data_IF_253290443178
#
_entry.id   IF_253290443178
#
_cell.length_a   1.000
_cell.length_b   1.000
_cell.length_c   1.000
_cell.angle_alpha   90.00
_cell.angle_beta   90.00
_cell.angle_gamma   90.00
#
_symmetry.space_group_name_H-M   'P 1'
#
loop_
_entity.id
_entity.type
_entity.pdbx_description
1 polymer ?
#
# COMPACT_ATOMS: atom_id res chain seq x y z
N UNK A 1 7.87 24.71 0.50
CA UNK A 1 8.06 23.49 -0.66
C UNK A 1 9.19 22.85 -0.24
N UNK A 2 9.97 23.05 0.35
CA UNK A 2 11.56 21.95 0.66
C UNK A 2 11.40 20.57 0.68
N UNK A 3 10.29 20.39 2.10
CA UNK A 3 9.40 19.16 3.11
C UNK A 3 8.75 18.40 1.26
N UNK A 4 8.63 18.86 0.95
CA UNK A 4 7.93 17.70 -0.31
C UNK A 4 8.95 16.76 -0.96
N UNK A 5 9.61 17.46 -1.41
CA UNK A 5 11.12 16.93 -2.18
C UNK A 5 11.99 15.95 -1.02
N UNK A 6 11.69 15.92 -0.16
CA UNK A 6 12.18 14.80 1.51
C UNK A 6 11.55 13.93 1.48
N UNK A 7 10.41 14.11 1.30
CA UNK A 7 9.17 13.14 1.44
C UNK A 7 9.45 12.42 1.11
N UNK A 8 10.03 11.83 -0.17
CA UNK A 8 9.64 10.72 -1.03
C UNK A 8 10.89 10.01 -0.75
N UNK A 9 12.26 10.90 -0.05
CA UNK A 9 13.34 10.20 0.27
C UNK A 9 13.15 9.98 1.79
N UNK A 10 12.60 10.57 2.27
CA UNK A 10 12.50 9.85 3.85
C UNK A 10 11.65 8.82 4.02
N UNK A 11 10.32 8.47 3.31
CA UNK A 11 9.14 7.62 2.92
C UNK A 11 10.44 6.36 2.81
N UNK A 12 11.10 6.35 1.40
CA UNK A 12 12.07 5.41 1.06
C UNK A 12 12.79 4.83 1.95
N UNK A 13 13.23 5.31 3.25
CA UNK A 13 13.89 4.64 3.72
C UNK A 13 13.26 4.34 5.16
N UNK A 14 11.72 4.56 5.24
CA UNK A 14 10.81 4.29 6.60
C UNK A 14 10.26 3.14 5.73
N UNK A 15 9.99 3.19 4.45
CA UNK A 15 9.54 1.85 3.91
C UNK A 15 9.09 0.25 4.46
N UNK A 16 10.32 -0.46 4.47
CA UNK A 16 10.09 -1.23 5.33
C UNK A 16 9.60 -1.68 6.55
N UNK A 17 9.94 -0.19 7.45
CA UNK A 17 9.48 -0.47 8.74
C UNK A 17 7.93 0.02 8.99
N UNK A 18 7.30 0.57 8.14
CA UNK A 18 6.23 1.12 7.49
C UNK A 18 5.52 -0.73 7.50
N UNK A 19 5.91 -1.25 6.26
CA UNK A 19 5.48 -2.82 5.27
C UNK A 19 5.58 -3.47 6.52
N UNK A 20 6.62 -3.55 7.46
CA UNK A 20 6.81 -4.26 8.87
C UNK A 20 5.67 -4.13 10.03
N UNK A 21 5.13 -3.20 9.98
CA UNK A 21 4.40 -2.89 10.89
C UNK A 21 2.75 -3.20 10.00
N UNK A 22 2.64 -2.58 8.90
CA UNK A 22 1.44 -3.28 8.75
C UNK A 22 1.13 -4.84 8.62
N UNK A 23 2.12 -5.58 7.67
CA UNK A 23 2.12 -6.72 8.05
C UNK A 23 2.22 -7.64 9.31
N UNK A 24 2.61 -6.74 10.45
CA UNK A 24 2.15 -7.41 11.66
C UNK A 24 1.09 -7.21 12.11
N UNK A 25 0.18 -5.70 11.79
CA UNK A 25 -1.13 -5.16 12.28
C UNK A 25 -1.80 -6.68 11.75
N UNK A 26 -1.36 -6.92 10.37
CA UNK A 26 -2.38 -7.91 9.07
C UNK A 26 -2.18 -9.22 9.60
N UNK A 27 -1.11 -9.36 10.49
CA UNK A 27 -1.05 -10.99 10.89
C UNK A 27 -2.20 -11.83 11.79
N UNK A 28 -2.79 -12.85 11.93
CA UNK A 28 -3.24 -13.19 12.68
C UNK A 28 -3.32 -13.72 14.41
N UNK A 29 -3.75 -12.93 15.22
CA UNK A 29 -3.52 -13.62 16.94
C UNK A 29 -3.30 -14.86 17.04
N UNK A 30 -2.16 -15.51 17.87
CA UNK A 30 -1.00 -15.22 18.03
C UNK A 30 -0.29 -15.41 17.00
N UNK A 31 0.76 -14.02 16.90
CA UNK A 31 1.01 -13.49 15.72
C UNK A 31 2.51 -14.54 15.33
N UNK A 32 2.86 -14.71 14.28
CA UNK A 32 4.25 -15.77 13.74
C UNK A 32 5.22 -14.92 13.16
N UNK A 33 6.23 -15.59 13.15
CA UNK A 33 7.48 -14.82 11.96
C UNK A 33 6.88 -15.13 11.00
N UNK A 34 6.48 -16.61 10.52
CA UNK A 34 5.90 -17.11 8.89
C UNK A 34 5.04 -15.85 8.31
N UNK A 35 3.96 -15.93 8.95
CA UNK A 35 2.68 -15.04 8.75
C UNK A 35 3.26 -13.86 8.53
N UNK A 36 3.87 -12.95 9.36
CA UNK A 36 4.11 -11.40 9.09
C UNK A 36 5.14 -11.27 8.11
N UNK A 37 6.27 -12.08 7.65
CA UNK A 37 7.35 -12.44 6.99
C UNK A 37 6.13 -12.32 5.51
N UNK A 38 5.32 -13.38 5.24
CA UNK A 38 4.56 -13.68 3.76
C UNK A 38 3.63 -12.15 3.54
N UNK A 39 2.93 -11.65 4.65
CA UNK A 39 2.71 -10.41 4.38
C UNK A 39 3.22 -9.32 3.97
N UNK A 40 4.79 -9.40 4.48
CA UNK A 40 5.53 -8.15 4.13
C UNK A 40 6.45 -8.44 2.94
N UNK A 41 6.42 -9.74 2.48
CA UNK A 41 6.40 -10.22 0.78
C UNK A 41 5.75 -9.74 0.10
N UNK A 42 4.28 -9.97 0.50
CA UNK A 42 2.55 -9.23 -0.58
C UNK A 42 3.32 -8.32 -0.68
N UNK A 43 3.27 -7.14 0.47
CA UNK A 43 3.35 -5.55 0.60
C UNK A 43 4.36 -4.95 -0.52
N UNK A 44 5.64 -5.93 -0.11
CA UNK A 44 6.91 -5.72 -1.45
C UNK A 44 6.29 -5.74 -2.64
N UNK A 45 5.71 -6.81 -2.77
CA UNK A 45 4.76 -7.11 -4.58
C UNK A 45 4.41 -6.24 -5.01
N UNK A 46 3.82 -5.25 -4.26
CA UNK A 46 2.65 -4.35 -4.51
C UNK A 46 3.39 -2.92 -4.75
N UNK A 47 4.31 -2.55 -3.74
CA UNK A 47 5.11 -0.99 -3.77
C UNK A 47 6.30 -1.09 -4.48
N UNK A 48 7.00 -2.85 -5.14
CA UNK A 48 7.86 -2.56 -5.86
C UNK A 48 8.05 -1.26 -7.02
N UNK A 49 6.94 -0.87 -7.21
CA UNK A 49 7.20 0.45 -8.35
C UNK A 49 7.21 2.03 -7.71
N UNK A 50 6.64 1.64 -6.36
CA UNK A 50 6.86 3.24 -5.52
C UNK A 50 8.16 2.91 -5.13
N UNK A 51 8.82 2.17 -4.43
CA UNK A 51 10.06 2.19 -3.44
C UNK A 51 11.04 1.23 -4.32
N UNK A 52 12.09 1.65 -4.17
CA UNK A 52 13.75 1.04 -4.54
C UNK A 52 13.97 -0.62 -2.90
N UNK A 53 13.47 -1.38 -3.88
CA UNK A 53 14.12 -2.67 -3.05
C UNK A 53 14.67 -3.47 -3.35
N UNK A 54 15.96 -3.63 -2.96
CA UNK A 54 16.85 -5.17 -3.31
C UNK A 54 16.29 -6.27 -3.67
N UNK A 55 15.96 -6.81 -4.43
CA UNK A 55 15.00 -7.84 -4.59
C UNK A 55 15.77 -9.39 -4.35
N UNK A 56 16.93 -9.13 -3.78
CA UNK A 56 17.87 -10.28 -3.22
C UNK A 56 18.08 -10.04 -2.21
N UNK A 57 17.40 -9.52 -1.25
CA UNK A 57 17.93 -8.85 0.37
C UNK A 57 16.37 -8.83 0.74
N UNK A 58 15.39 -9.77 0.63
CA UNK A 58 13.76 -9.49 1.07
C UNK A 58 14.26 -9.85 2.22
N UNK A 59 14.55 -10.89 2.57
CA UNK A 59 14.31 -11.84 3.91
C UNK A 59 15.21 -11.08 4.78
N UNK A 60 16.68 -10.47 4.58
CA UNK A 60 17.33 -8.98 5.57
C UNK A 60 16.83 -8.04 5.99
N UNK A 61 15.64 -7.50 4.42
CA UNK A 61 15.29 -6.22 4.99
C UNK A 61 14.10 -6.27 5.39
N UNK A 62 13.28 -7.57 6.07
CA UNK A 62 12.05 -7.87 6.80
C UNK A 62 12.91 -7.69 8.36
N UNK A 63 14.08 -8.74 8.75
CA UNK A 63 14.59 -8.87 9.79
C UNK A 63 15.54 -7.35 10.36
N UNK A 64 15.68 -6.50 9.70
CA UNK A 64 16.31 -5.30 9.89
C UNK A 64 15.14 -4.13 10.02
N UNK A 65 13.92 -4.11 9.65
CA UNK A 65 12.63 -3.59 9.71
C UNK A 65 12.23 -4.29 10.88
N UNK A 66 12.16 -5.64 10.90
CA UNK A 66 11.41 -5.93 12.34
C UNK A 66 12.47 -5.35 13.66
N UNK A 67 13.97 -5.57 13.78
CA UNK A 67 15.22 -5.16 14.56
C UNK A 67 14.73 -3.58 15.23
N UNK A 68 14.29 -2.65 13.79
CA UNK A 68 14.07 -1.87 14.08
C UNK A 68 12.93 -1.06 15.20
N UNK A 69 11.75 -1.78 14.62
CA UNK A 69 10.59 -2.17 15.54
C UNK A 69 10.44 -2.57 17.18
N UNK A 70 11.55 -3.36 17.04
CA UNK A 70 11.86 -4.01 18.52
C UNK A 70 12.78 -2.88 19.29
N UNK A 71 13.65 -2.34 18.39
CA UNK A 71 14.85 -1.37 19.21
C UNK A 71 13.87 0.19 19.58
N UNK A 72 12.82 0.51 18.87
CA UNK A 72 12.07 1.63 19.09
C UNK A 72 10.67 0.97 20.55
N UNK A 73 11.36 -0.33 21.06
CA UNK A 73 10.28 -1.08 21.87
C UNK A 73 9.06 -0.58 21.70
N UNK A 74 8.57 -1.14 20.18
CA UNK A 74 7.25 -1.15 19.56
C UNK A 74 6.32 -3.01 19.51
N UNK A 75 7.59 -3.66 20.03
CA UNK A 75 7.67 -5.10 19.79
C UNK A 75 8.01 -5.75 20.81
N UNK A 76 7.51 -7.09 21.52
CA UNK A 76 7.75 -7.63 22.51
C UNK A 76 9.33 -8.36 22.36
N UNK A 77 10.36 -8.23 23.19
CA UNK A 77 11.53 -8.85 22.87
C UNK A 77 11.62 -9.93 22.00
N UNK A 78 10.97 -10.80 22.82
CA UNK A 78 10.88 -12.79 22.27
C UNK A 78 9.84 -12.96 21.46
N UNK A 79 8.98 -12.02 21.55
CA UNK A 79 7.61 -11.59 21.10
C UNK A 79 7.69 -11.38 19.77
N UNK A 80 5.97 -11.17 18.67
CA UNK A 80 5.74 -10.84 17.68
C UNK A 80 4.27 -9.87 18.09
N UNK A 81 4.18 -9.63 19.36
CA UNK A 81 2.77 -8.89 19.54
C UNK A 81 3.37 -7.51 20.41
N UNK A 82 2.68 -6.60 20.12
CA UNK A 82 2.91 -5.03 20.44
C UNK A 82 3.43 -5.12 22.07
N UNK A 83 4.01 -4.06 22.47
CA UNK A 83 4.47 -4.26 23.79
C UNK A 83 3.20 -3.30 24.95
N UNK A 84 2.52 -2.73 24.65
CA UNK A 84 1.29 -1.73 24.51
C UNK A 84 0.60 -1.43 23.66
N UNK A 85 -0.67 -0.81 24.40
CA UNK A 85 -1.67 0.16 23.36
C UNK A 85 -1.32 1.07 22.47
N UNK A 86 -0.44 1.86 23.68
CA UNK A 86 0.52 2.69 22.71
C UNK A 86 1.27 2.65 21.49
N UNK A 87 1.97 1.38 21.85
CA UNK A 87 3.30 0.74 20.62
C UNK A 87 1.98 0.43 19.49
N UNK A 88 1.03 -0.20 20.00
CA UNK A 88 0.15 -0.42 18.83
C UNK A 88 -0.49 0.94 17.81
N UNK A 89 -0.88 1.93 18.84
CA UNK A 89 -0.67 3.15 18.00
C UNK A 89 0.10 3.80 17.00
N UNK A 90 1.52 3.49 17.41
CA UNK A 90 3.40 3.51 16.68
C UNK A 90 3.25 3.05 15.20
N UNK A 91 2.53 1.44 15.94
CA UNK A 91 2.80 1.05 14.63
C UNK A 91 1.69 1.20 13.64
N UNK A 92 0.56 1.84 13.87
CA UNK A 92 -0.84 1.88 12.98
C UNK A 92 0.29 3.00 12.66
N UNK A 93 0.34 4.59 13.21
CA UNK A 93 0.91 5.37 12.40
C UNK A 93 1.85 5.00 11.39
N UNK A 94 3.01 4.26 11.40
CA UNK A 94 4.01 3.73 10.41
C UNK A 94 3.06 3.22 9.28
N UNK A 95 2.23 2.16 9.54
CA UNK A 95 1.37 1.31 8.26
C UNK A 95 0.51 2.54 7.73
N UNK A 96 0.18 3.80 7.60
CA UNK A 96 -0.90 4.35 7.80
C UNK A 96 -0.44 5.52 6.40
N UNK A 97 1.46 5.37 6.77
CA UNK A 97 1.81 6.27 5.36
C UNK A 97 1.91 5.24 4.23
N UNK A 98 1.62 3.58 3.82
CA UNK A 98 1.69 3.38 2.89
C UNK A 98 0.09 3.80 2.50
N UNK A 99 -1.05 3.53 2.77
CA UNK A 99 -2.42 4.24 2.42
C UNK A 99 -2.57 4.39 1.20
N UNK A 100 -1.82 5.61 0.53
CA UNK A 100 -1.89 6.47 -0.36
C UNK A 100 -1.64 5.45 -1.25
N UNK A 101 -0.59 4.67 -0.98
CA UNK A 101 0.07 4.14 -2.82
C UNK A 101 -0.84 3.04 -2.77
N UNK A 102 -1.41 2.37 -1.78
CA UNK A 102 -2.50 1.03 -1.96
C UNK A 102 -3.61 1.58 -2.37
N UNK A 103 -4.04 2.92 -2.23
CA UNK A 103 -5.38 3.50 -2.72
C UNK A 103 -5.11 3.72 -3.94
N UNK A 104 -4.05 4.15 -4.41
CA UNK A 104 -3.33 4.35 -6.09
C UNK A 104 -3.58 3.36 -6.91
N UNK A 105 -2.99 2.36 -6.01
CA UNK A 105 -3.68 1.38 -7.17
C UNK A 105 -4.36 0.52 -6.88
N UNK A 106 -5.40 0.49 -5.71
CA UNK A 106 -6.80 0.08 -5.73
C UNK A 106 -7.75 0.50 -7.08
N UNK A 107 -7.67 2.00 -6.88
CA UNK A 107 -8.44 2.79 -8.00
C UNK A 107 -7.84 2.08 -9.20
N UNK A 108 -6.49 2.17 -9.50
CA UNK A 108 -5.96 1.42 -10.57
C UNK A 108 -6.94 -0.11 -11.00
N UNK A 109 -6.88 -0.66 -10.23
CA UNK A 109 -7.50 -1.91 -10.39
C UNK A 109 -8.79 -2.05 -10.53
N UNK A 110 -9.52 -1.32 -9.35
CA UNK A 110 -11.25 -0.87 -9.96
C UNK A 110 -11.41 -0.45 -11.01
N UNK A 111 -10.49 0.53 -11.71
CA UNK A 111 -11.15 0.96 -13.03
C UNK A 111 -10.84 0.15 -14.13
N UNK A 112 -9.92 -0.97 -14.12
CA UNK A 112 -9.71 -1.78 -14.79
C UNK A 112 -10.49 -2.93 -14.86
N UNK A 113 -11.36 -3.03 -13.96
CA UNK A 113 -12.58 -3.98 -13.71
C UNK A 113 -13.82 -3.80 -14.30
N UNK A 114 -13.51 -1.77 -13.76
CA UNK A 114 -15.32 -1.54 -14.41
C UNK A 114 -15.17 -1.69 -15.77
N UNK A 115 -16.78 -1.82 -16.65
CA UNK A 115 -16.96 -2.09 -18.05
C UNK A 115 -16.78 -1.40 -18.44
N UNK A 116 -16.07 -1.48 -19.51
CA UNK A 116 -16.18 -0.63 -20.96
C UNK A 116 -14.67 0.61 -21.17
N UNK A 117 -13.66 0.44 -19.96
CA UNK A 117 -12.67 0.90 -20.67
C UNK A 117 -12.19 0.70 -21.64
N UNK A 118 -11.85 1.73 -22.86
CA UNK A 118 -11.66 1.71 -24.28
C UNK A 118 -10.38 1.68 -24.33
N UNK A 119 -9.68 1.14 -25.21
CA UNK A 119 -8.41 0.08 -25.95
C UNK A 119 -7.86 2.21 -26.08
N UNK A 120 -6.83 2.29 -25.13
CA UNK A 120 -5.98 3.29 -25.08
C UNK A 120 -4.87 3.75 -24.94
N UNK A 121 -4.05 4.78 -25.64
CA UNK A 121 -2.86 4.91 -25.19
C UNK A 121 -2.28 5.15 -22.87
N UNK A 122 -1.68 4.20 -23.24
CA UNK A 122 -1.27 4.08 -21.19
C UNK A 122 -1.24 5.25 -20.71
N UNK A 123 -0.28 6.72 -21.55
CA UNK A 123 -0.43 7.89 -20.77
C UNK A 123 -2.46 8.87 -21.05
N UNK A 124 -3.46 8.12 -21.54
CA UNK A 124 -4.59 8.43 -21.71
C UNK A 124 -5.48 7.50 -20.43
N UNK A 125 -5.15 6.35 -20.23
CA UNK A 125 -5.33 5.48 -19.28
C UNK A 125 -5.00 5.78 -17.76
N UNK A 126 -3.41 6.54 -17.23
CA UNK A 126 -3.38 6.86 -16.55
C UNK A 126 -4.52 8.09 -15.91
N UNK A 127 -4.64 9.04 -17.37
CA UNK A 127 -5.30 10.32 -16.79
C UNK A 127 -6.93 9.94 -16.60
N UNK A 128 -7.52 8.89 -17.18
CA UNK A 128 -8.72 8.54 -17.32
C UNK A 128 -9.13 7.49 -15.62
N UNK A 129 -7.61 7.10 -15.15
CA UNK A 129 -7.57 6.21 -13.65
C UNK A 129 -7.50 7.96 -12.67
N UNK A 130 -7.01 8.65 -13.07
CA UNK A 130 -6.89 10.21 -11.60
C UNK A 130 -8.38 10.53 -12.08
N UNK A 131 -9.01 11.05 -13.42
CA UNK A 131 -10.26 11.16 -13.48
C UNK A 131 -10.81 10.50 -12.13
N UNK A 132 -10.52 9.34 -12.73
CA UNK A 132 -11.82 8.30 -11.34
C UNK A 132 -11.28 8.24 -10.26
N UNK A 133 -10.09 8.69 -9.81
CA UNK A 133 -9.84 8.92 -8.20
C UNK A 133 -10.09 10.27 -7.82
N UNK A 134 -10.24 11.24 -8.59
CA UNK A 134 -10.92 12.48 -8.31
C UNK A 134 -12.29 12.51 -7.92
N UNK A 135 -12.84 11.45 -8.81
CA UNK A 135 -14.48 11.44 -8.29
C UNK A 135 -14.64 10.57 -7.13
N UNK A 136 -13.78 10.16 -6.74
CA UNK A 136 -13.56 9.27 -5.29
C UNK A 136 -13.24 10.59 -4.30
N UNK A 137 -12.56 10.84 -4.62
CA UNK A 137 -12.02 12.31 -3.40
C UNK A 137 -13.11 13.10 -3.52
N UNK A 138 -14.03 13.37 -4.54
CA UNK A 138 -15.14 14.20 -4.30
C UNK A 138 -16.92 13.50 -3.64
N UNK A 139 -16.70 12.40 -3.56
CA UNK A 139 -17.50 11.46 -2.96
C UNK A 139 -17.22 11.20 -1.77
N UNK A 140 -15.91 11.80 -1.39
CA UNK A 140 -15.27 11.52 0.37
C UNK A 140 -15.23 9.70 0.01
N UNK A 141 -15.39 9.15 -0.73
CA UNK A 141 -14.41 7.63 -0.72
C UNK A 141 -13.04 7.71 -0.45
N UNK A 142 -12.85 8.46 -0.69
CA UNK A 142 -10.93 8.86 -0.24
C UNK A 142 -10.31 10.03 -0.06
N UNK A 143 -9.71 10.10 0.84
CA UNK A 143 -9.26 11.82 1.15
C UNK A 143 -7.71 11.87 1.12
N UNK A 144 -7.21 10.72 0.77
CA UNK A 144 -5.67 11.93 0.60
C UNK A 144 -5.80 12.06 -1.27
N UNK A 145 -4.95 12.87 -0.90
CA UNK A 145 -4.73 13.57 -2.46
C UNK A 145 -3.60 13.13 -3.00
N UNK A 146 -2.55 12.98 -2.86
CA UNK A 146 -1.39 12.02 -3.65
C UNK A 146 -1.65 10.59 -4.25
N UNK A 147 -3.57 10.36 -4.40
CA UNK A 147 -3.93 9.85 -5.13
C UNK A 147 -4.02 10.11 -6.30
N UNK A 148 -3.83 11.25 -6.54
CA UNK A 148 -4.05 12.31 -7.69
C UNK A 148 -2.58 12.05 -8.81
N UNK A 149 -2.04 11.65 -8.15
CA UNK A 149 -0.33 11.71 -8.48
C UNK A 149 -0.29 10.85 -9.72
N UNK A 150 0.08 11.39 -11.29
CA UNK A 150 0.13 10.99 -12.39
C UNK A 150 1.31 9.67 -12.43
N UNK A 151 2.25 10.01 -11.42
CA UNK A 151 3.79 9.10 -11.23
C UNK A 151 3.00 7.83 -10.65
N UNK A 152 2.11 7.99 -9.54
CA UNK A 152 1.67 6.82 -8.76
C UNK A 152 1.10 6.06 -9.59
N UNK A 153 -0.09 6.77 -10.30
CA UNK A 153 -0.95 5.81 -11.00
C UNK A 153 -0.12 5.01 -12.17
N UNK A 154 0.81 5.74 -12.91
CA UNK A 154 1.39 5.17 -13.82
C UNK A 154 2.33 4.13 -13.01
N UNK A 155 2.79 4.06 -12.46
CA UNK A 155 3.59 3.27 -11.49
C UNK A 155 2.93 1.71 -11.18
N UNK A 156 1.53 2.24 -10.74
CA UNK A 156 0.32 1.37 -10.69
C UNK A 156 0.27 0.17 -11.53
N UNK A 157 -0.09 0.74 -12.77
CA UNK A 157 0.08 0.36 -14.41
C UNK A 157 0.94 -0.54 -14.06
N UNK A 158 2.52 -0.05 -14.21
CA UNK A 158 3.82 -0.85 -14.31
C UNK A 158 3.84 -2.02 -13.29
N UNK A 159 3.13 -1.76 -11.76
CA UNK A 159 3.25 -2.99 -11.27
C UNK A 159 2.56 -3.70 -11.34
N UNK A 160 1.36 -3.76 -12.01
CA UNK A 160 0.48 -5.01 -12.72
C UNK A 160 1.18 -5.26 -13.46
N UNK A 161 2.05 -5.22 -14.47
CA UNK A 161 2.92 -5.82 -15.54
C UNK A 161 3.97 -6.67 -14.77
N UNK A 162 4.56 -6.46 -13.86
CA UNK A 162 5.24 -6.81 -12.72
C UNK A 162 4.34 -7.75 -12.15
N UNK A 163 3.30 -7.81 -11.77
CA UNK A 163 2.68 -9.13 -10.80
C UNK A 163 1.63 -9.96 -12.08
N UNK A 164 2.21 -9.94 -13.16
CA UNK A 164 1.42 -10.58 -14.51
C UNK A 164 0.29 -10.43 -14.34
N UNK A 165 -0.62 -9.05 -13.41
CA UNK A 165 -2.00 -8.95 -14.21
C UNK A 165 -2.53 -7.84 -14.69
N UNK A 166 -0.88 -7.49 -15.98
CA UNK A 166 -1.50 -6.88 -17.30
C UNK A 166 -0.48 -7.11 -17.72
N UNK A 167 -0.92 -6.82 -19.37
CA UNK A 167 0.93 -6.86 -20.45
C UNK A 167 0.34 -5.57 -21.12
N UNK A 168 1.70 -4.46 -21.12
CA UNK A 168 1.95 -4.29 -22.24
C UNK A 168 2.30 -5.00 -23.67
N UNK A 169 1.05 -3.89 -24.35
CA UNK A 169 0.82 -4.45 -26.04
C UNK A 169 1.29 -3.24 -27.05
N UNK A 170 1.78 -3.40 -27.95
CA UNK A 170 2.79 -2.55 -29.06
C UNK A 170 1.55 -2.52 -29.61
N UNK A 171 0.54 -1.15 -29.65
CA UNK A 171 -0.12 -1.26 -31.24
C UNK A 171 1.13 -0.39 -32.19
N UNK A 172 0.19 -0.19 -33.65
CA UNK A 172 0.76 0.58 -34.26
C UNK A 172 1.27 1.86 -34.47
N UNK A 173 0.76 2.69 -33.28
CA UNK A 173 0.63 3.93 -33.14
C UNK A 173 0.96 4.53 -31.62
N UNK A 174 0.50 3.24 -30.81
CA UNK A 174 0.99 3.45 -28.87
C UNK A 174 1.38 1.76 -28.72
N UNK A 175 1.67 2.68 -27.45
CA UNK A 175 1.23 1.37 -26.40
C UNK A 175 0.21 1.39 -25.38
N UNK A 176 -0.42 0.50 -25.29
CA UNK A 176 -1.93 -0.49 -24.67
C UNK A 176 -1.69 -1.24 -23.47
N UNK A 177 -2.44 -0.93 -22.53
CA UNK A 177 -2.48 -2.15 -21.24
C UNK A 177 -3.18 -3.17 -21.50
N UNK A 178 -3.30 -4.24 -21.56
CA UNK A 178 -4.21 -5.31 -21.51
C UNK A 178 -4.48 -6.28 -20.11
N UNK A 179 -5.57 -5.47 -19.56
CA UNK A 179 -5.81 -6.36 -18.01
C UNK A 179 -6.01 -7.61 -17.85
N UNK A 180 -5.31 -8.43 -17.14
CA UNK A 180 -5.92 -9.91 -17.14
C UNK A 180 -7.04 -9.68 -15.65
N UNK A 181 -8.70 -9.44 -16.30
CA UNK A 181 -9.78 -9.67 -15.17
C UNK A 181 -9.23 -10.50 -13.53
N UNK A 182 -8.72 -11.68 -14.10
CA UNK A 182 -8.94 -12.74 -12.91
C UNK A 182 -7.24 -12.10 -12.21
N UNK A 183 -6.64 -11.83 -12.93
CA UNK A 183 -5.34 -11.48 -11.92
C UNK A 183 -5.48 -9.97 -11.25
N UNK A 184 -6.08 -9.44 -12.20
CA UNK A 184 -6.23 -8.08 -11.03
C UNK A 184 -7.32 -8.00 -10.04
N UNK A 185 -8.36 -8.63 -10.28
CA UNK A 185 -9.34 -9.21 -9.40
C UNK A 185 -8.88 -9.31 -8.28
N UNK A 186 -7.70 -10.65 -8.27
CA UNK A 186 -6.90 -11.16 -7.10
C UNK A 186 -5.90 -9.90 -6.75
N UNK A 187 -5.38 -9.19 -7.12
CA UNK A 187 -4.41 -7.78 -6.86
C UNK A 187 -5.63 -7.05 -6.19
N UNK A 188 -6.32 -7.04 -6.80
CA UNK A 188 -7.92 -5.70 -5.70
C UNK A 188 -7.98 -6.96 -4.29
N UNK A 189 -8.22 -7.30 -4.10
CA UNK A 189 -8.60 -8.38 -2.89
C UNK A 189 -7.23 -8.67 -1.67
N UNK A 190 -6.04 -8.64 -2.16
CA UNK A 190 -4.61 -8.80 -1.68
C UNK A 190 -4.86 -7.09 -1.20
N UNK A 191 -4.69 -5.61 -1.83
CA UNK A 191 -4.68 -4.16 -1.66
C UNK A 191 -5.74 -4.39 -0.59
N UNK A 192 -7.42 -4.54 -0.83
CA UNK A 192 -8.53 -4.57 0.15
C UNK A 192 -8.19 -5.00 1.38
N UNK A 193 -7.46 -6.40 1.48
CA UNK A 193 -7.10 -6.52 2.46
C UNK A 193 -6.67 -6.29 3.60
N UNK A 194 -5.17 -5.43 3.14
CA UNK A 194 -4.08 -4.24 4.15
C UNK A 194 -4.98 -3.02 4.22
N UNK A 195 -5.52 -2.55 3.34
CA UNK A 195 -6.53 -1.50 3.21
C UNK A 195 -7.92 -1.48 4.67
N UNK A 196 -8.31 -2.48 4.04
CA UNK A 196 -9.58 -2.76 5.21
C UNK A 196 -9.08 -2.54 7.08
N UNK A 197 -7.90 -3.60 7.10
CA UNK A 197 -7.10 -3.54 8.25
C UNK A 197 -6.53 -1.91 8.79
N UNK A 198 -6.39 -0.66 7.95
CA UNK A 198 -5.76 0.41 7.76
C UNK A 198 -7.03 1.20 8.72
N UNK A 199 -8.13 0.73 8.14
CA UNK A 199 -9.29 1.28 8.22
C UNK A 199 -9.74 0.95 9.65
N UNK A 200 -10.08 0.10 10.04
CA UNK A 200 -10.63 -1.11 11.05
C UNK A 200 -9.63 -0.50 12.02
N UNK A 201 -8.47 -0.18 12.24
CA UNK A 201 -7.11 0.35 13.47
C UNK A 201 -7.56 1.93 13.45
N UNK A 202 -8.25 2.79 12.85
CA UNK A 202 -8.81 3.80 12.60
C UNK A 202 -9.77 4.43 13.82
N UNK A 203 -10.59 3.46 14.07
CA UNK A 203 -12.34 3.31 14.63
C UNK A 203 -11.72 3.04 16.38
N UNK A 204 -11.25 2.30 16.42
CA UNK A 204 -10.38 1.91 17.59
C UNK A 204 -10.36 2.79 19.10
N UNK A 205 -9.71 4.15 18.41
CA UNK A 205 -9.31 5.07 18.82
C UNK A 205 -10.71 6.03 19.62
N UNK A 206 -11.72 5.76 19.58
CA UNK A 206 -13.15 6.63 19.74
C UNK A 206 -13.88 5.93 21.29
N UNK A 207 -12.98 5.84 22.19
CA UNK A 207 -13.52 5.81 23.48
C UNK A 207 -13.15 6.95 24.49
N UNK A 208 -14.10 7.94 24.09
CA UNK A 208 -14.13 9.37 24.74
C UNK A 208 -14.74 8.75 26.13
N UNK A 209 -14.67 8.29 26.80
CA UNK A 209 -15.38 7.45 27.85
C UNK A 209 -14.21 8.55 28.95
N UNK A 210 -13.47 9.31 29.46
CA UNK A 210 -12.65 9.77 30.64
C UNK A 210 -12.63 10.85 31.07
N UNK A 211 -13.49 11.62 30.89
CA UNK A 211 -13.09 13.04 31.00
C UNK A 211 -14.55 13.33 32.02
N UNK A 212 -14.35 12.42 33.20
CA UNK A 212 -15.79 12.77 33.90
C UNK A 212 -15.03 14.28 34.91
N UNK A 213 -15.67 15.63 34.85
CA UNK A 213 -15.31 16.64 35.58
C UNK A 213 -15.77 16.56 36.94
#
# INVERSE_FOLDING_TARGET
MMLYHYGNQALQVLAPACMAALALLMSSVPRSQGQVYENFRKLQSLLQREFVFELDKMEESFLEAVYSLRSMNLLSVLGWEPVSAESSGSLRFLASHLAPFLQGLQVVCSYLLEAGHGEVAVPELVKQCQCSAERHLLSGALSDHRVLSLDLLNNSLVCLCSLNAASKEKRKEFVTLVPKPSAVSKTLAQIDFFLDGLAELSTENIDVSRAKL
#
